data_IF_857520340302
#
_entry.id   IF_857520340302
#
_cell.length_a   1.000
_cell.length_b   1.000
_cell.length_c   1.000
_cell.angle_alpha   90.00
_cell.angle_beta   90.00
_cell.angle_gamma   90.00
#
_symmetry.space_group_name_H-M   'P 1'
#
loop_
_entity.id
_entity.type
_entity.pdbx_description
1 polymer ?
#
# COMPACT_ATOMS: atom_id res chain seq x y z
N UNK A 1 6.95 -18.16 -2.52
CA UNK A 1 5.33 -17.86 -2.95
C UNK A 1 4.42 -17.66 -2.29
N UNK A 2 3.52 -16.74 -2.31
CA UNK A 2 2.55 -15.83 -1.56
C UNK A 2 1.94 -17.32 -0.90
N UNK A 3 1.09 -17.42 0.15
CA UNK A 3 0.28 -17.97 0.82
C UNK A 3 -1.05 -18.56 0.56
N UNK A 4 -1.60 -19.16 -0.28
CA UNK A 4 -3.18 -19.02 -0.69
C UNK A 4 -4.12 -18.41 0.06
N UNK A 5 -3.78 -18.39 1.82
CA UNK A 5 -4.64 -17.94 2.41
C UNK A 5 -4.70 -16.21 2.02
N UNK A 6 -3.97 -15.57 2.11
CA UNK A 6 -3.26 -14.37 2.26
C UNK A 6 -4.12 -13.83 0.76
N UNK A 7 -3.81 -14.47 0.01
CA UNK A 7 -3.94 -14.32 -1.91
C UNK A 7 -5.64 -14.02 -1.91
N UNK A 8 -6.17 -14.95 -1.00
CA UNK A 8 -8.07 -15.00 -0.83
C UNK A 8 -8.09 -14.22 0.01
N UNK A 9 -7.55 -13.59 1.24
CA UNK A 9 -7.64 -12.28 1.88
C UNK A 9 -7.66 -10.91 1.47
N UNK A 10 -6.39 -10.68 0.27
CA UNK A 10 -6.62 -9.81 -0.48
C UNK A 10 -7.44 -9.69 -1.64
N UNK A 11 -7.88 -10.64 -2.63
CA UNK A 11 -8.93 -10.85 -3.21
C UNK A 11 -10.32 -10.05 -2.17
N UNK A 12 -10.46 -10.75 -1.26
CA UNK A 12 -12.10 -10.50 -0.57
C UNK A 12 -11.94 -8.81 -0.31
N UNK A 13 -10.57 -8.44 0.37
CA UNK A 13 -10.34 -6.81 0.58
C UNK A 13 -10.36 -5.84 -1.08
N UNK A 14 -10.21 -6.17 -1.99
CA UNK A 14 -10.13 -5.71 -3.51
C UNK A 14 -11.72 -6.22 -3.73
N UNK A 15 -12.77 -6.74 -3.76
CA UNK A 15 -14.00 -7.06 -3.89
C UNK A 15 -15.38 -6.12 -3.05
N UNK A 16 -14.55 -6.22 -2.12
CA UNK A 16 -15.22 -4.66 -0.97
C UNK A 16 -14.95 -3.56 -1.41
N UNK A 17 -14.31 -3.49 -2.25
CA UNK A 17 -13.79 -1.93 -2.85
C UNK A 17 -14.61 -1.75 -4.05
N UNK A 18 -14.59 -2.84 -4.94
CA UNK A 18 -15.85 -2.69 -6.26
C UNK A 18 -16.99 -3.54 -5.89
N UNK A 19 -17.69 -3.11 -5.13
CA UNK A 19 -19.10 -3.68 -4.43
C UNK A 19 -20.11 -3.59 -5.42
N UNK A 20 -21.08 -3.95 -6.01
CA UNK A 20 -22.53 -3.85 -6.85
C UNK A 20 -23.14 -4.01 -5.72
N UNK A 21 -22.95 -4.29 -4.13
CA UNK A 21 -23.90 -4.19 -2.63
C UNK A 21 -23.06 -4.10 -2.04
N UNK A 22 -23.33 -2.91 -1.21
CA UNK A 22 -22.52 -2.64 0.50
C UNK A 22 -21.86 -3.62 1.24
N UNK A 23 -20.87 -4.26 1.57
CA UNK A 23 -20.20 -5.53 2.00
C UNK A 23 -21.15 -5.79 3.88
N UNK A 24 -21.41 -6.98 4.00
CA UNK A 24 -22.28 -7.14 5.41
C UNK A 24 -21.06 -7.01 6.69
N UNK A 25 -21.79 -6.25 7.69
CA UNK A 25 -20.84 -6.26 8.53
C UNK A 25 -20.06 -7.58 9.40
N UNK A 26 -20.70 -8.67 9.11
CA UNK A 26 -20.37 -9.92 9.64
C UNK A 26 -18.69 -10.66 8.78
N UNK A 27 -19.28 -9.85 7.01
CA UNK A 27 -18.01 -10.30 6.19
C UNK A 27 -17.04 -9.19 6.94
N UNK A 28 -17.07 -7.96 7.10
CA UNK A 28 -15.78 -7.19 7.59
C UNK A 28 -15.41 -7.53 8.43
N UNK A 29 -16.17 -7.91 9.59
CA UNK A 29 -15.45 -8.53 11.34
C UNK A 29 -14.29 -9.71 10.77
N UNK A 30 -15.42 -10.62 9.97
CA UNK A 30 -14.42 -11.75 9.41
C UNK A 30 -12.94 -11.50 8.79
N UNK A 31 -12.99 -10.23 8.46
CA UNK A 31 -11.98 -10.16 7.29
C UNK A 31 -10.67 -9.01 8.28
N UNK A 32 -11.30 -8.32 9.23
CA UNK A 32 -10.56 -7.90 9.82
C UNK A 32 -9.85 -8.95 11.06
N UNK A 33 -10.14 -10.01 11.35
CA UNK A 33 -9.87 -10.75 12.80
C UNK A 33 -8.65 -11.04 11.92
N UNK A 34 -9.05 -12.01 10.31
CA UNK A 34 -7.89 -12.15 9.61
C UNK A 34 -6.52 -11.24 9.35
N UNK A 35 -6.87 -10.46 9.07
CA UNK A 35 -5.69 -9.36 9.41
C UNK A 35 -5.08 -9.05 9.91
N UNK A 36 -5.64 -9.03 11.34
CA UNK A 36 -5.13 -8.81 12.98
C UNK A 36 -4.41 -10.53 12.72
N UNK A 37 -4.48 -11.36 12.70
CA UNK A 37 -3.92 -12.62 12.84
C UNK A 37 -2.12 -12.37 11.68
N UNK A 38 -2.68 -11.87 10.65
CA UNK A 38 -1.29 -11.40 9.81
C UNK A 38 -0.59 -10.56 10.09
N UNK A 39 -0.83 -9.45 10.59
CA UNK A 39 -0.18 -8.65 11.39
C UNK A 39 0.17 -8.79 12.60
N UNK A 40 0.04 -9.80 13.37
CA UNK A 40 0.60 -10.33 14.05
C UNK A 40 1.67 -11.00 14.22
N UNK A 41 1.81 -11.69 13.06
CA UNK A 41 2.80 -12.74 12.72
C UNK A 41 4.21 -11.66 12.11
N UNK A 42 3.91 -10.69 11.60
CA UNK A 42 4.82 -9.25 11.13
C UNK A 42 5.74 -9.25 12.75
N UNK A 43 5.01 -8.47 13.43
CA UNK A 43 5.03 -7.94 14.94
C UNK A 43 5.49 -8.96 15.80
N UNK A 44 5.83 -10.22 15.09
CA UNK A 44 6.79 -11.28 16.16
C UNK A 44 7.35 -11.70 15.67
N UNK A 45 7.93 -11.98 14.23
CA UNK A 45 8.66 -12.03 13.55
C UNK A 45 10.42 -11.12 14.12
N UNK A 46 9.95 -9.75 14.84
CA UNK A 46 11.20 -9.02 14.99
C UNK A 46 11.93 -9.64 15.69
N UNK A 47 11.79 -10.05 17.20
CA UNK A 47 12.86 -10.07 18.42
C UNK A 47 13.50 -11.43 18.10
N UNK A 48 13.43 -12.32 17.72
CA UNK A 48 14.08 -13.48 17.90
C UNK A 48 14.52 -14.18 16.68
N UNK A 49 14.21 -14.34 15.27
CA UNK A 49 14.69 -14.93 14.05
C UNK A 49 15.67 -14.70 12.90
N UNK A 50 15.44 -13.01 13.25
CA UNK A 50 16.81 -12.34 12.46
C UNK A 50 17.62 -12.71 12.41
N UNK A 51 18.51 -12.80 13.24
CA UNK A 51 19.67 -13.24 13.01
C UNK A 51 20.16 -15.25 12.56
N UNK A 52 19.05 -15.45 12.56
CA UNK A 52 18.86 -16.97 12.27
C UNK A 52 18.89 -17.95 10.48
N UNK A 53 18.27 -17.10 9.58
CA UNK A 53 17.19 -17.51 8.51
C UNK A 53 17.92 -16.56 7.63
N UNK A 54 19.27 -16.18 6.86
CA UNK A 54 19.18 -15.19 5.69
C UNK A 54 18.82 -16.31 4.52
N UNK A 55 18.32 -17.23 4.36
CA UNK A 55 17.67 -17.98 3.08
C UNK A 55 16.45 -17.52 3.30
N UNK A 56 15.59 -17.56 4.36
CA UNK A 56 13.83 -17.70 4.02
C UNK A 56 13.82 -16.55 4.41
N UNK A 57 14.33 -15.09 4.44
CA UNK A 57 14.51 -13.99 4.74
C UNK A 57 13.86 -13.38 2.96
N UNK A 58 13.84 -13.60 2.54
CA UNK A 58 13.03 -13.12 0.91
C UNK A 58 11.93 -13.37 0.89
N UNK A 59 11.33 -14.90 1.61
CA UNK A 59 9.83 -14.96 1.39
C UNK A 59 9.03 -14.40 2.73
N UNK A 60 9.80 -13.99 3.74
CA UNK A 60 9.38 -13.74 5.00
C UNK A 60 9.38 -12.13 4.53
N UNK A 61 9.96 -11.28 3.89
CA UNK A 61 9.98 -9.77 3.17
C UNK A 61 9.10 -9.43 2.19
N UNK A 62 8.91 -10.32 1.33
CA UNK A 62 7.57 -10.24 0.63
C UNK A 62 6.27 -10.67 1.14
N UNK A 63 5.85 -11.70 1.65
CA UNK A 63 5.04 -11.95 2.22
C UNK A 63 4.73 -10.68 3.84
N UNK A 64 5.26 -9.71 4.01
CA UNK A 64 5.15 -8.83 4.92
C UNK A 64 5.01 -8.03 4.24
N UNK A 65 5.73 -7.48 2.97
CA UNK A 65 5.25 -6.20 2.06
C UNK A 65 3.47 -6.76 1.88
N UNK A 66 3.16 -7.39 0.96
CA UNK A 66 1.40 -7.86 0.75
C UNK A 66 1.10 -7.78 2.36
N UNK A 67 1.38 -8.33 2.95
CA UNK A 67 0.28 -8.23 4.18
C UNK A 67 0.47 -6.81 4.40
N UNK A 68 1.68 -5.91 4.65
CA UNK A 68 1.65 -4.29 4.89
C UNK A 68 0.89 -4.03 4.00
N UNK A 69 0.62 -4.02 2.44
CA UNK A 69 -0.01 -3.16 1.65
C UNK A 69 -1.78 -3.72 1.59
N UNK A 70 -2.34 -5.12 1.73
CA UNK A 70 -3.57 -5.66 2.54
C UNK A 70 -3.72 -4.83 3.70
N UNK A 71 -3.49 -5.06 5.00
CA UNK A 71 -3.72 -4.06 6.28
C UNK A 71 -3.84 -3.08 5.71
N UNK A 72 -3.40 -1.91 4.94
CA UNK A 72 -3.27 -0.56 4.75
C UNK A 72 -4.70 -0.03 3.63
N UNK A 73 -4.77 -0.92 2.75
CA UNK A 73 -6.07 -1.34 2.24
C UNK A 73 -7.15 -1.73 3.16
N UNK A 74 -6.98 -2.20 3.81
CA UNK A 74 -8.41 -2.76 4.50
C UNK A 74 -8.57 -1.52 5.50
N UNK A 75 -7.52 -0.56 6.36
CA UNK A 75 -7.79 0.65 6.89
C UNK A 75 -8.66 1.29 6.03
N UNK A 76 -8.26 1.43 4.63
CA UNK A 76 -9.11 2.49 3.88
C UNK A 76 -10.44 2.07 3.59
N UNK A 77 -10.44 1.24 3.16
CA UNK A 77 -12.19 0.60 3.05
C UNK A 77 -12.81 0.64 4.50
N UNK A 78 -12.30 0.67 5.48
CA UNK A 78 -12.99 0.64 6.71
C UNK A 78 -13.23 1.90 6.85
N UNK A 79 -12.34 3.05 6.84
CA UNK A 79 -12.58 4.34 6.85
C UNK A 79 -13.38 5.13 6.15
N UNK A 80 -13.60 4.83 4.56
CA UNK A 80 -14.33 5.15 3.85
C UNK A 80 -15.64 5.33 3.64
N UNK A 81 -16.16 3.76 4.85
CA UNK A 81 -17.58 3.16 5.20
C UNK A 81 -18.03 4.34 6.03
N UNK A 82 -16.99 4.50 6.98
CA UNK A 82 -17.64 5.59 8.37
C UNK A 82 -17.73 6.87 8.05
N UNK A 83 -17.58 7.20 6.71
CA UNK A 83 -17.58 8.94 6.63
C UNK A 83 -18.22 9.06 5.86
N UNK A 84 -19.37 8.79 5.51
CA UNK A 84 -20.02 8.85 4.30
C UNK A 84 -21.39 9.55 5.17
N UNK A 85 -21.58 10.57 5.56
CA UNK A 85 -22.20 11.45 5.93
C UNK A 85 -22.10 13.02 5.34
N UNK A 86 -21.30 13.17 4.48
CA UNK A 86 -21.11 14.49 3.44
C UNK A 86 -20.53 14.05 2.02
N UNK A 87 -22.09 14.43 1.18
CA UNK A 87 -22.24 14.30 -0.01
C UNK A 87 -21.37 14.28 -0.66
N UNK A 88 -20.00 14.57 -0.87
CA UNK A 88 -18.69 15.07 -1.28
C UNK A 88 -18.18 13.79 -2.00
N UNK A 89 -17.42 12.88 -1.13
CA UNK A 89 -16.75 11.93 -1.46
C UNK A 89 -17.24 10.82 -2.19
N UNK A 90 -18.47 11.06 -2.63
CA UNK A 90 -18.96 9.95 -3.82
C UNK A 90 -18.35 10.48 -5.42
N UNK A 91 -18.43 11.82 -5.46
CA UNK A 91 -17.88 12.26 -6.98
C UNK A 91 -16.31 12.34 -6.90
N UNK A 92 -15.62 11.71 -6.17
CA UNK A 92 -14.08 11.35 -6.05
C UNK A 92 -13.89 9.94 -6.79
N UNK A 93 -14.86 9.04 -6.64
CA UNK A 93 -14.51 8.07 -7.16
C UNK A 93 -15.23 6.99 -8.47
N UNK A 94 -16.04 8.46 -9.26
CA UNK A 94 -16.64 8.14 -11.07
C UNK A 94 -15.75 9.07 -11.87
N UNK A 95 -14.76 9.65 -11.54
CA UNK A 95 -14.32 10.35 -12.89
C UNK A 95 -12.82 10.02 -13.04
N UNK A 96 -11.99 9.36 -12.93
CA UNK A 96 -10.55 8.84 -13.20
C UNK A 96 -10.29 7.85 -11.79
N UNK A 97 -9.86 6.94 -11.96
CA UNK A 97 -9.93 5.70 -11.27
C UNK A 97 -8.45 6.02 -10.37
N UNK A 98 -7.76 7.30 -9.94
CA UNK A 98 -7.29 7.73 -8.28
C UNK A 98 -8.19 7.46 -7.45
N UNK A 99 -7.84 6.54 -6.80
CA UNK A 99 -8.49 6.64 -5.02
C UNK A 99 -7.72 7.77 -4.39
N UNK A 100 -8.82 8.62 -3.75
CA UNK A 100 -8.05 10.10 -2.82
C UNK A 100 -7.76 9.08 -1.77
N UNK A 101 -6.84 8.19 -1.63
CA UNK A 101 -5.99 7.67 -0.38
C UNK A 101 -5.20 8.88 0.42
N UNK A 102 -6.06 9.93 0.51
CA UNK A 102 -4.97 10.74 1.50
C UNK A 102 -5.55 10.66 3.27
N UNK A 103 -4.94 9.88 4.21
CA UNK A 103 -4.69 9.59 5.01
C UNK A 103 -3.29 9.52 5.30
N UNK A 104 -3.43 10.14 7.19
CA UNK A 104 -2.12 10.17 7.85
C UNK A 104 -0.94 9.36 7.70
N UNK A 105 0.34 10.45 7.50
CA UNK A 105 1.45 9.65 6.91
C UNK A 105 2.07 8.97 8.34
N UNK A 106 1.78 8.93 9.36
CA UNK A 106 2.13 8.06 10.14
C UNK A 106 1.63 7.09 10.33
N UNK A 107 1.24 5.98 9.79
CA UNK A 107 0.93 4.84 9.71
C UNK A 107 1.63 3.95 10.11
N UNK A 108 1.86 2.76 11.40
CA UNK A 108 2.86 1.80 11.27
C UNK A 108 3.06 1.11 10.42
N UNK A 109 2.65 0.86 9.30
CA UNK A 109 2.27 -0.10 8.15
C UNK A 109 3.50 0.41 7.36
N UNK A 110 3.30 1.43 7.09
CA UNK A 110 3.99 2.55 5.84
C UNK A 110 5.38 2.44 6.24
N UNK A 111 5.68 2.45 7.78
CA UNK A 111 7.15 2.74 8.08
C UNK A 111 7.53 1.41 8.35
N UNK A 112 6.91 0.69 8.33
CA UNK A 112 7.33 -0.62 8.36
C UNK A 112 7.55 -1.24 7.02
N UNK A 113 6.68 -1.04 6.06
CA UNK A 113 7.03 -1.50 4.28
C UNK A 113 8.17 -0.76 3.95
N UNK A 114 8.66 0.55 4.12
CA UNK A 114 9.50 1.59 3.86
C UNK A 114 10.83 0.77 4.68
N UNK A 115 11.13 0.46 5.66
CA UNK A 115 11.84 -0.26 6.47
C UNK A 115 12.63 -1.77 5.78
N UNK A 116 11.59 -2.16 5.37
CA UNK A 116 12.10 -3.20 4.90
C UNK A 116 12.40 -3.25 3.80
N UNK A 117 12.04 -2.43 2.68
CA UNK A 117 12.57 -1.93 1.36
C UNK A 117 13.57 -1.09 1.25
N UNK A 118 13.90 -0.67 2.51
CA UNK A 118 15.30 0.07 2.65
C UNK A 118 16.91 -1.05 2.63
N UNK A 119 16.36 -2.24 2.87
CA UNK A 119 17.29 -3.30 2.98
C UNK A 119 17.40 -3.91 1.84
N UNK A 120 19.24 -3.71 1.68
CA UNK A 120 19.85 -4.28 0.22
C UNK A 120 19.06 -5.68 -0.21
N UNK A 121 18.89 -6.84 0.62
CA UNK A 121 18.83 -8.35 0.45
C UNK A 121 17.08 -8.10 -0.23
N UNK A 122 16.34 -7.45 0.53
CA UNK A 122 14.95 -7.28 0.02
C UNK A 122 14.92 -6.47 -1.07
N UNK A 123 15.29 -5.25 -0.96
CA UNK A 123 15.16 -4.36 -2.24
C UNK A 123 15.49 -5.19 -3.88
N UNK A 124 16.54 -6.15 -3.37
CA UNK A 124 17.35 -6.75 -4.80
C UNK A 124 16.07 -7.56 -4.99
N UNK A 125 15.71 -8.40 -4.18
CA UNK A 125 14.80 -9.46 -4.49
C UNK A 125 12.96 -9.11 -5.38
N UNK A 126 12.77 -7.75 -4.00
CA UNK A 126 11.41 -6.95 -4.51
C UNK A 126 11.31 -6.85 -6.23
N UNK A 127 12.92 -6.15 -6.37
CA UNK A 127 12.60 -5.03 -7.81
C UNK A 127 12.78 -6.26 -8.73
N UNK A 128 13.14 -7.63 -8.48
CA UNK A 128 12.65 -8.91 -9.05
C UNK A 128 11.27 -9.32 -9.16
N UNK A 129 10.96 -9.24 -8.43
CA UNK A 129 9.25 -9.87 -8.10
C UNK A 129 7.85 -9.55 -8.98
N UNK A 130 7.74 -10.45 -9.63
CA UNK A 130 6.53 -9.95 -10.95
C UNK A 130 5.23 -9.15 -9.97
N UNK A 131 5.30 -9.74 -8.87
CA UNK A 131 3.79 -9.58 -8.31
C UNK A 131 4.04 -8.48 -6.81
N UNK A 132 4.93 -7.96 -7.33
CA UNK A 132 5.42 -6.40 -6.74
C UNK A 132 4.87 -5.60 -6.56
N UNK A 133 4.00 -5.25 -7.67
CA UNK A 133 3.73 -4.17 -7.99
C UNK A 133 2.43 -3.79 -7.42
N UNK A 134 1.84 -4.23 -6.84
CA UNK A 134 0.64 -4.01 -6.51
C UNK A 134 0.64 -3.75 -5.05
N UNK A 135 1.38 -3.97 -3.98
CA UNK A 135 2.03 -3.09 -2.86
C UNK A 135 2.06 -2.01 -3.07
N UNK A 136 3.62 -1.92 -3.82
CA UNK A 136 4.23 -0.83 -4.16
C UNK A 136 3.36 0.58 -4.57
N UNK A 137 2.03 -0.32 -4.72
CA UNK A 137 0.90 0.76 -5.75
C UNK A 137 0.29 1.38 -4.41
N UNK A 138 -0.39 0.72 -3.35
CA UNK A 138 -0.86 1.03 -2.16
C UNK A 138 -0.09 2.35 -1.40
N UNK A 139 1.37 1.47 -1.19
CA UNK A 139 2.13 2.15 -0.10
C UNK A 139 2.24 3.55 -0.95
N UNK A 140 2.72 3.92 -2.36
CA UNK A 140 3.03 4.72 -2.92
C UNK A 140 1.94 6.26 -2.74
N UNK A 141 0.67 5.29 -3.09
CA UNK A 141 -0.85 6.25 -2.80
C UNK A 141 -0.26 6.89 -1.13
N UNK A 142 -0.17 6.21 -0.16
CA UNK A 142 0.47 6.65 1.09
C UNK A 142 1.48 7.06 1.53
N UNK A 143 2.42 7.66 0.95
CA UNK A 143 3.67 8.24 1.40
C UNK A 143 3.26 9.84 0.90
N UNK A 144 3.99 10.77 1.43
CA UNK A 144 3.62 11.88 1.49
C UNK A 144 5.45 12.40 1.67
N UNK A 145 6.25 11.71 2.34
CA UNK A 145 7.42 12.84 2.63
C UNK A 145 8.68 12.03 1.10
N UNK A 146 8.95 13.64 0.68
CA UNK A 146 9.78 13.14 -0.30
C UNK A 146 10.87 12.06 -0.22
N UNK A 147 11.71 11.85 0.37
CA UNK A 147 12.66 10.61 1.04
C UNK A 147 11.69 9.44 0.87
N UNK A 148 10.64 8.89 1.24
CA UNK A 148 9.78 7.95 0.32
C UNK A 148 9.38 7.82 -0.49
N UNK A 149 8.44 8.85 -0.78
CA UNK A 149 8.63 8.92 -2.72
C UNK A 149 9.53 8.38 -3.24
N UNK A 150 11.07 9.13 -2.96
CA UNK A 150 12.00 9.17 -4.24
C UNK A 150 12.51 7.72 -3.50
N UNK A 151 12.55 6.96 -2.56
CA UNK A 151 12.44 5.44 -2.48
C UNK A 151 11.50 4.59 -3.22
N UNK A 152 10.41 4.97 -3.39
CA UNK A 152 9.34 4.12 -3.83
C UNK A 152 9.81 4.42 -5.26
N UNK A 153 10.10 5.58 -5.69
CA UNK A 153 10.23 6.14 -7.23
C UNK A 153 11.72 5.27 -7.77
N UNK A 154 12.41 5.06 -6.60
CA UNK A 154 13.28 4.45 -7.33
C UNK A 154 13.53 2.26 -6.97
N UNK A 155 12.30 2.00 -6.58
CA UNK A 155 11.60 0.82 -6.58
C UNK A 155 11.52 0.29 -7.54
N UNK A 156 10.25 0.90 -8.03
CA UNK A 156 9.29 1.04 -9.13
C UNK A 156 10.40 1.50 -10.60
N UNK A 157 11.25 2.45 -10.51
CA UNK A 157 11.95 2.23 -11.97
C UNK A 157 13.10 1.28 -12.01
N UNK A 158 13.38 0.80 -10.90
CA UNK A 158 14.28 -0.69 -10.81
C UNK A 158 13.74 -1.75 -11.20
N UNK A 159 12.51 -2.01 -10.95
CA UNK A 159 11.74 -2.92 -11.63
C UNK A 159 11.05 -3.42 -12.69
N UNK A 160 10.64 -1.88 -13.07
CA UNK A 160 10.41 -1.97 -15.02
C UNK A 160 11.79 -1.46 -15.59
N UNK A 161 12.71 -1.76 -15.08
CA UNK A 161 14.22 -1.53 -15.96
C UNK A 161 14.21 -3.31 -16.15
N UNK A 162 14.03 -4.02 -14.86
CA UNK A 162 14.38 -5.55 -14.74
C UNK A 162 13.09 -6.76 -15.12
N UNK A 163 11.95 -6.33 -14.87
CA UNK A 163 11.04 -7.28 -15.74
C UNK A 163 10.15 -6.57 -17.04
N UNK A 164 10.36 -5.27 -17.17
CA UNK A 164 10.12 -5.00 -18.26
C UNK A 164 8.23 -4.64 -18.24
N UNK A 165 7.65 -4.92 -17.32
CA UNK A 165 6.21 -5.33 -17.63
C UNK A 165 5.83 -3.51 -17.43
N UNK A 166 4.66 -3.33 -18.36
CA UNK A 166 4.09 -2.72 -18.77
C UNK A 166 3.27 -1.87 -17.52
N UNK A 167 2.72 -2.91 -16.71
CA UNK A 167 2.04 -2.54 -15.49
C UNK A 167 2.98 -1.94 -14.48
N UNK A 168 3.82 -1.90 -14.02
CA UNK A 168 5.12 -1.43 -13.42
C UNK A 168 4.81 -0.21 -13.90
N UNK A 169 5.25 0.34 -15.67
CA UNK A 169 5.01 1.55 -16.26
C UNK A 169 3.56 2.33 -15.91
N UNK A 170 2.80 2.00 -15.49
CA UNK A 170 1.06 2.37 -15.39
C UNK A 170 1.45 2.58 -14.15
N UNK A 171 1.88 1.71 -13.66
CA UNK A 171 1.30 1.89 -11.80
C UNK A 171 2.40 3.24 -11.22
N UNK A 172 3.77 3.40 -11.90
CA UNK A 172 4.81 4.45 -11.86
C UNK A 172 3.83 5.68 -12.51
N UNK A 173 3.49 5.52 -13.30
CA UNK A 173 2.77 6.61 -14.14
C UNK A 173 1.86 7.15 -13.42
N UNK A 174 0.52 6.31 -12.87
CA UNK A 174 -0.08 6.77 -11.97
C UNK A 174 0.21 7.45 -10.68
N UNK A 175 1.48 6.99 -9.97
CA UNK A 175 1.44 7.26 -9.01
C UNK A 175 2.51 9.02 -8.83
N UNK A 176 3.04 9.32 -9.68
CA UNK A 176 3.91 10.45 -10.27
C UNK A 176 2.92 11.58 -10.44
N UNK A 177 1.18 10.93 -11.21
CA UNK A 177 0.78 12.19 -10.95
C UNK A 177 0.10 12.75 -9.95
N UNK A 178 -0.05 11.57 -8.60
CA UNK A 178 -0.63 11.35 -7.62
C UNK A 178 0.14 12.62 -6.84
N UNK A 179 1.17 12.44 -6.82
CA UNK A 179 2.56 13.16 -6.30
C UNK A 179 2.43 14.68 -6.58
N UNK A 180 2.20 15.10 -7.87
CA UNK A 180 2.86 15.97 -8.39
C UNK A 180 0.89 17.12 -8.17
N UNK A 181 0.29 15.97 -7.83
CA UNK A 181 -0.93 16.69 -7.81
C UNK A 181 -0.88 17.28 -6.12
N UNK A 182 -0.27 16.84 -5.46
CA UNK A 182 -0.29 17.21 -4.13
C UNK A 182 0.83 18.10 -3.63
N UNK A 183 1.82 18.44 -4.43
CA UNK A 183 2.94 19.28 -4.54
C UNK A 183 2.35 20.53 -4.88
N UNK A 184 0.95 20.41 -5.83
CA UNK A 184 0.23 21.84 -6.24
C UNK A 184 -0.88 22.26 -4.93
N UNK A 185 -0.95 21.70 -4.83
CA UNK A 185 -2.28 21.66 -3.09
C UNK A 185 -1.44 22.16 -2.16
N UNK A 186 -0.26 22.18 -2.17
CA UNK A 186 0.35 22.53 -1.16
C UNK A 186 0.67 24.07 -1.19
N UNK A 187 1.40 24.28 -2.59
CA UNK A 187 1.69 25.78 -2.52
C UNK A 187 0.70 26.60 -2.87
N UNK A 188 -0.72 26.41 -3.07
CA UNK A 188 -1.54 27.08 -3.14
C UNK A 188 -2.36 27.16 -1.70
N UNK A 189 -2.20 26.46 -0.95
CA UNK A 189 -2.27 26.88 0.58
C UNK A 189 -1.55 27.38 1.18
N UNK A 190 -0.22 27.69 1.22
CA UNK A 190 0.66 28.44 1.24
C UNK A 190 0.48 30.13 1.20
N UNK A 191 0.07 30.61 -0.25
CA UNK A 191 -0.09 32.19 -0.80
C UNK A 191 -1.68 32.48 -0.04
N UNK A 192 -2.49 31.62 -0.05
CA UNK A 192 -3.87 31.51 0.72
C UNK A 192 -3.52 32.65 2.00
N UNK A 193 -1.82 32.51 2.75
CA UNK A 193 -1.94 32.61 4.11
C UNK A 193 -1.23 34.28 4.40
N UNK A 194 -1.10 34.65 3.29
CA UNK A 194 -0.26 35.85 2.90
C UNK A 194 -0.94 36.89 3.17
N UNK A 195 -2.53 37.34 2.43
CA UNK A 195 -2.92 37.97 2.16
C UNK A 195 -3.64 38.23 3.52
#
# INVERSE_FOLDING_TARGET
GLPLRLYRLITDIIDIINPNEPPKRDVLIRIREEMTMWESSISNSNETEFLLSARDGFETDAVALFVLGASLLLDYVTESSSSTTSSDAQKAMNGTGTFNLQVSSSRWQIRQALSILRRPAAYETWTRCYLGAWPLLILGYSVTDEEDISLLRRVSSRMRERIGYGEVQRIQADLEAVWAMREIDTDDSVDDLRD
#
